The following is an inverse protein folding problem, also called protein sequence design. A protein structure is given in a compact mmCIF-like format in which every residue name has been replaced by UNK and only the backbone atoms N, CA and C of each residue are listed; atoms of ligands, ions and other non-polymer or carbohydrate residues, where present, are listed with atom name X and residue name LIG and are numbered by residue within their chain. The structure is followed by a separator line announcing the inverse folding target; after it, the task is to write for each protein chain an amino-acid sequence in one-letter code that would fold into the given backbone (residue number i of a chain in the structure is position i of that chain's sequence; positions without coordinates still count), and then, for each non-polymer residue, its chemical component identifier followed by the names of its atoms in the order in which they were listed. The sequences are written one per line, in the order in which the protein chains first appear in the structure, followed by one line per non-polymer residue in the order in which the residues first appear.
data_IF_912817201758
#
_entry.id   IF_912817201758
#
_cell.length_a   1.000
_cell.length_b   1.000
_cell.length_c   1.000
_cell.angle_alpha   90.00
_cell.angle_beta   90.00
_cell.angle_gamma   90.00
#
_symmetry.space_group_name_H-M   'P 1'
#
loop_
_entity.id
_entity.type
_entity.pdbx_description
1 polymer ?
#
# COMPACT_ATOMS: atom_id res chain seq x y z
N UNK A 1 -30.88 -4.58 -4.56
CA UNK A 1 -31.49 -3.66 -6.08
C UNK A 1 -31.02 -2.28 -5.56
N UNK A 2 -30.82 -1.52 -6.52
CA UNK A 2 -30.69 0.12 -6.48
C UNK A 2 -31.86 0.54 -6.80
N UNK A 3 -33.14 0.68 -5.87
CA UNK A 3 -33.93 1.35 -5.88
C UNK A 3 -34.45 2.29 -6.28
N UNK A 4 -33.64 3.47 -6.34
CA UNK A 4 -33.72 4.64 -6.76
C UNK A 4 -32.54 5.34 -7.91
N UNK A 5 -33.05 5.86 -8.44
CA UNK A 5 -31.73 6.71 -9.91
C UNK A 5 -31.11 7.29 -9.20
N UNK A 6 -30.56 7.68 -7.58
CA UNK A 6 -29.67 8.22 -7.40
C UNK A 6 -28.64 7.07 -6.76
N UNK A 7 -29.41 5.56 -6.43
CA UNK A 7 -28.77 4.46 -5.62
C UNK A 7 -27.79 3.92 -7.02
N UNK A 8 -28.81 3.92 -8.29
CA UNK A 8 -28.16 3.16 -9.47
C UNK A 8 -27.16 3.99 -10.05
N UNK A 9 -27.07 5.07 -9.85
CA UNK A 9 -26.28 6.30 -10.36
C UNK A 9 -24.33 5.82 -9.38
N UNK A 10 -24.73 5.82 -8.09
CA UNK A 10 -24.11 5.36 -7.17
C UNK A 10 -23.41 4.13 -7.44
N UNK A 11 -24.26 2.97 -7.18
CA UNK A 11 -23.46 1.39 -7.54
C UNK A 11 -22.86 1.78 -9.11
N UNK A 12 -22.66 2.54 -10.34
CA UNK A 12 -21.98 2.86 -11.49
C UNK A 12 -20.70 3.81 -11.16
N UNK A 13 -20.61 4.37 -10.27
CA UNK A 13 -19.28 4.93 -9.87
C UNK A 13 -18.71 4.32 -8.59
N UNK A 14 -19.20 3.50 -8.57
CA UNK A 14 -18.86 2.46 -6.85
C UNK A 14 -17.82 1.60 -7.46
N UNK A 15 -18.59 1.17 -8.84
CA UNK A 15 -17.73 0.27 -9.59
C UNK A 15 -16.26 0.42 -10.44
N UNK A 16 -16.30 1.58 -10.53
CA UNK A 16 -15.38 2.55 -11.51
C UNK A 16 -14.29 2.99 -10.14
N UNK A 17 -14.63 3.20 -8.84
CA UNK A 17 -13.54 3.81 -7.96
C UNK A 17 -13.21 2.11 -7.42
N UNK A 18 -14.02 1.27 -7.24
CA UNK A 18 -13.25 0.13 -6.48
C UNK A 18 -12.10 -0.74 -7.46
N UNK A 19 -12.66 -0.40 -9.09
CA UNK A 19 -11.69 -1.32 -10.09
C UNK A 19 -10.30 -0.47 -10.08
N UNK A 20 -10.15 1.16 -9.73
CA UNK A 20 -9.14 2.16 -9.68
C UNK A 20 -8.75 1.78 -8.39
N UNK A 21 -9.56 1.54 -7.46
CA UNK A 21 -8.79 1.39 -5.82
C UNK A 21 -8.03 -0.09 -5.62
N UNK A 22 -8.36 -1.19 -6.31
CA UNK A 22 -8.12 -2.39 -6.21
C UNK A 22 -6.63 -2.74 -7.16
N UNK A 23 -6.37 -1.75 -8.72
CA UNK A 23 -5.11 -1.91 -8.93
C UNK A 23 -4.24 -1.32 -7.93
N UNK A 24 -4.64 -0.37 -7.80
CA UNK A 24 -3.33 0.62 -6.57
C UNK A 24 -3.22 -0.41 -5.24
N UNK A 25 -4.44 -1.01 -4.50
CA UNK A 25 -3.78 -2.12 -3.72
C UNK A 25 -3.32 -3.17 -3.84
N UNK A 26 -3.32 -3.86 -5.09
CA UNK A 26 -2.49 -4.96 -5.89
C UNK A 26 -1.09 -4.82 -5.58
N UNK A 27 -0.83 -3.37 -6.81
CA UNK A 27 0.64 -2.84 -6.49
C UNK A 27 0.99 -2.75 -5.78
N UNK A 28 0.38 -1.92 -4.31
CA UNK A 28 1.46 -2.60 -3.20
C UNK A 28 1.13 -3.16 -1.99
N UNK A 29 0.79 -4.29 -2.42
CA UNK A 29 1.12 -5.53 -2.03
C UNK A 29 2.21 -6.24 -2.53
N UNK A 30 2.25 -6.21 -3.89
CA UNK A 30 3.13 -6.72 -4.94
C UNK A 30 4.42 -6.20 -4.70
N UNK A 31 4.77 -5.10 -4.35
CA UNK A 31 5.80 -4.11 -3.79
C UNK A 31 5.95 -4.38 -2.31
N UNK A 32 5.51 -5.22 -1.53
CA UNK A 32 5.64 -5.14 -0.35
C UNK A 32 5.97 -6.35 -0.19
N UNK A 33 5.59 -7.70 -1.01
CA UNK A 33 6.32 -8.87 -1.21
C UNK A 33 7.61 -9.02 -1.80
N UNK A 34 7.82 -8.04 -2.43
CA UNK A 34 9.50 -7.68 -3.22
C UNK A 34 10.12 -7.36 -2.12
N UNK A 35 9.55 -6.54 -1.22
CA UNK A 35 10.43 -6.11 -0.17
C UNK A 35 10.82 -7.34 0.42
N UNK A 36 9.76 -7.85 1.03
CA UNK A 36 10.14 -8.75 2.26
C UNK A 36 11.08 -10.00 1.56
N UNK A 37 10.65 -10.70 0.20
CA UNK A 37 11.23 -11.45 -0.75
C UNK A 37 12.97 -11.36 -1.20
N UNK A 38 13.65 -9.74 -0.96
CA UNK A 38 14.97 -9.37 -0.51
C UNK A 38 15.94 -9.69 0.45
N UNK A 39 14.92 -9.51 1.41
CA UNK A 39 15.31 -10.10 2.92
C UNK A 39 15.99 -8.94 3.23
N UNK A 40 17.60 -9.02 3.40
CA UNK A 40 18.41 -8.12 4.17
C UNK A 40 18.98 -6.50 3.36
N UNK A 41 18.79 -6.82 2.69
CA UNK A 41 19.44 -6.32 1.08
C UNK A 41 18.65 -5.34 0.29
N UNK A 42 17.00 -5.00 0.43
CA UNK A 42 16.62 -4.32 -0.43
C UNK A 42 16.92 -3.28 -1.08
N UNK A 43 17.14 -2.74 -2.28
CA UNK A 43 17.16 -1.75 -2.76
C UNK A 43 16.79 -0.42 -2.47
N UNK A 44 17.97 0.32 -1.77
CA UNK A 44 17.33 1.32 -0.93
C UNK A 44 15.97 1.84 -2.19
N UNK A 45 16.14 2.34 -3.74
CA UNK A 45 15.20 2.82 -4.58
C UNK A 45 14.16 1.95 -4.34
N UNK A 46 14.16 0.75 -4.26
CA UNK A 46 12.98 0.07 -4.13
C UNK A 46 11.84 0.37 -2.36
N UNK A 47 12.36 0.55 -1.50
CA UNK A 47 12.15 0.97 -0.33
C UNK A 47 11.36 2.41 -0.79
N UNK A 48 12.33 3.47 -1.26
CA UNK A 48 12.22 4.69 -1.70
C UNK A 48 10.73 4.57 -2.47
N UNK A 49 10.91 3.95 -3.49
CA UNK A 49 9.49 3.93 -4.51
C UNK A 49 8.20 3.25 -3.37
N UNK A 50 8.51 2.55 -2.58
CA UNK A 50 7.11 1.86 -2.05
C UNK A 50 6.75 3.04 -0.77
N UNK A 51 7.55 3.86 0.04
CA UNK A 51 6.90 4.59 0.38
C UNK A 51 6.60 5.99 -0.40
N UNK A 52 6.85 6.52 -1.64
CA UNK A 52 6.00 6.93 -2.45
C UNK A 52 4.90 6.49 -2.40
N UNK A 53 4.44 5.19 -3.13
CA UNK A 53 3.56 4.42 -3.22
C UNK A 53 2.40 4.74 -2.21
N UNK A 54 3.10 4.00 -1.10
CA UNK A 54 2.09 4.34 0.47
C UNK A 54 1.71 5.70 0.04
N UNK A 55 2.44 6.78 0.46
CA UNK A 55 2.23 8.15 0.53
C UNK A 55 1.03 8.61 -0.27
N UNK A 56 1.28 8.11 -1.65
CA UNK A 56 0.26 8.91 -2.92
C UNK A 56 -1.00 8.04 -2.68
N UNK A 57 -1.34 6.48 -2.30
CA UNK A 57 -2.32 6.08 -1.79
C UNK A 57 -3.43 7.08 -0.92
N UNK A 58 -2.65 7.41 -0.03
CA UNK A 58 -2.59 7.94 1.60
C UNK A 58 -3.71 9.61 0.68
N UNK A 59 -3.02 10.21 0.09
CA UNK A 59 -3.59 11.37 -0.35
C UNK A 59 -4.65 11.42 -1.31
N UNK A 60 -4.79 10.05 -2.21
CA UNK A 60 -5.67 9.69 -2.73
C UNK A 60 -6.89 9.24 -2.27
N UNK A 61 -6.84 9.21 -0.66
CA UNK A 61 -7.91 8.52 -0.21
C UNK A 61 -8.23 7.14 0.07
N UNK A 62 -7.21 6.34 -0.56
CA UNK A 62 -7.91 4.38 -1.02
C UNK A 62 -6.71 4.28 0.22
N UNK A 63 -6.42 4.36 0.59
CA UNK A 63 -5.30 3.76 2.14
C UNK A 63 -6.04 5.51 3.12
N UNK A 64 -6.47 4.64 4.28
CA UNK A 64 -6.44 5.74 5.90
C UNK A 64 -4.72 5.96 6.22
N UNK A 65 -4.55 7.81 6.27
CA UNK A 65 -3.56 8.18 7.39
C UNK A 65 -2.33 7.08 8.22
N UNK A 66 -3.42 6.63 9.01
CA UNK A 66 -2.88 5.51 10.12
C UNK A 66 -2.67 4.13 9.44
N UNK A 67 -2.92 3.44 8.43
CA UNK A 67 -2.76 2.69 7.66
C UNK A 67 -1.52 2.83 7.05
N UNK A 68 -1.51 4.16 6.43
CA UNK A 68 -0.19 4.30 5.61
C UNK A 68 0.69 4.48 6.63
N UNK A 69 0.90 5.26 8.02
CA UNK A 69 1.33 5.28 9.04
C UNK A 69 2.01 3.63 9.46
N UNK A 70 0.97 2.96 9.82
CA UNK A 70 1.68 1.73 9.95
C UNK A 70 2.36 1.10 9.33
N UNK A 71 1.99 0.87 7.72
CA UNK A 71 2.78 0.09 6.60
C UNK A 71 4.21 0.83 6.78
N UNK A 72 4.63 2.18 6.87
CA UNK A 72 5.67 2.72 7.15
C UNK A 72 6.50 1.99 8.32
N UNK A 73 5.81 2.30 9.39
CA UNK A 73 6.54 1.60 10.36
C UNK A 73 6.81 0.35 10.56
N UNK A 74 6.49 -0.74 10.00
CA UNK A 74 6.49 -2.02 9.73
C UNK A 74 7.77 -2.52 8.83
N UNK A 75 7.28 -1.34 7.76
CA UNK A 75 9.03 -0.96 6.85
C UNK A 75 10.04 -1.15 7.27
N UNK A 76 9.89 -0.03 8.14
CA UNK A 76 11.41 0.40 8.74
C UNK A 76 11.86 -0.32 10.32
N UNK A 77 10.86 -1.21 10.36
CA UNK A 77 10.92 -2.47 11.38
C UNK A 77 11.82 -3.60 10.82
N UNK A 78 11.33 -3.88 9.60
CA UNK A 78 11.97 -4.79 9.09
C UNK A 78 13.03 -4.81 8.15
N UNK A 79 13.53 -3.20 8.28
CA UNK A 79 15.00 -2.78 7.52
C UNK A 79 15.67 -2.80 8.89
N UNK A 80 15.17 -2.53 9.82
CA UNK A 80 16.15 -2.02 11.34
C UNK A 80 16.48 -3.16 12.05
N UNK A 81 15.59 -4.45 11.57
CA UNK A 81 16.11 -6.00 12.25
C UNK A 81 16.78 -6.65 11.45
N UNK A 82 16.91 -6.17 10.45
CA UNK A 82 17.85 -7.08 9.19
C UNK A 82 18.96 -5.90 9.74
N UNK A 83 19.58 -4.39 10.03
CA UNK A 83 20.42 -4.41 10.46
C UNK A 83 20.90 -4.50 11.94
N UNK A 84 19.97 -5.15 12.45
CA UNK A 84 20.39 -5.26 14.07
C UNK A 84 20.83 -6.71 14.19
N UNK A 85 20.83 -7.63 13.14
CA UNK A 85 21.55 -9.18 13.77
C UNK A 85 22.89 -8.62 13.90
N UNK A 86 22.74 -9.31 15.14
CA UNK A 86 24.20 -9.41 16.16
C UNK A 86 25.06 -10.48 15.45
N UNK A 87 26.35 -9.44 14.24
CA UNK A 87 27.31 -10.36 14.18
C UNK A 87 27.59 -11.55 15.62
N UNK A 88 27.12 -12.62 15.23
CA UNK A 88 28.00 -14.04 16.28
C UNK A 88 28.18 -15.10 15.59
#
# INVERSE_FOLDING_TARGET
MANTRSASKRARQTTKRTLRNRSVLTRLRGMQKGVSAAGANPEAKDVHAMISAIDKAAKRGIIHKNAANRRKARLNKSLGAAGSAPAA
#
